data_IF_862243184268
#
_entry.id   IF_862243184268
#
_cell.length_a   1.000
_cell.length_b   1.000
_cell.length_c   1.000
_cell.angle_alpha   90.00
_cell.angle_beta   90.00
_cell.angle_gamma   90.00
#
_symmetry.space_group_name_H-M   'P 1'
#
loop_
_entity.id
_entity.type
_entity.pdbx_description
1 polymer ?
2 non-polymer ?
3 non-polymer ?
4 non-polymer ?
5 water ?
#
# COMPACT_ATOMS: atom_id res chain seq x y z
N UNK A 13 -2.25 5.80 21.54
CA UNK A 13 -0.88 5.69 20.86
C UNK A 13 -0.79 5.51 19.30
N UNK A 14 -0.58 6.62 18.56
CA UNK A 14 -0.84 6.55 17.13
C UNK A 14 0.25 5.85 16.31
N UNK A 15 1.39 5.54 16.92
CA UNK A 15 2.46 4.85 16.24
C UNK A 15 2.49 3.37 16.53
N UNK A 16 1.44 2.87 17.19
CA UNK A 16 1.26 1.47 17.40
C UNK A 16 -0.08 1.03 16.80
N UNK A 17 -0.16 -0.21 16.27
CA UNK A 17 -1.35 -0.64 15.54
C UNK A 17 -2.42 -1.36 16.40
N UNK A 18 -2.26 -1.40 17.70
CA UNK A 18 -3.04 -2.32 18.54
C UNK A 18 -4.51 -1.95 18.73
N UNK A 19 -4.87 -0.76 18.33
CA UNK A 19 -6.22 -0.27 18.48
C UNK A 19 -7.18 -0.78 17.42
N UNK A 20 -6.64 -1.34 16.34
CA UNK A 20 -7.51 -1.77 15.23
C UNK A 20 -8.41 -2.97 15.54
N UNK A 21 -7.76 -4.04 15.95
CA UNK A 21 -8.43 -5.27 16.41
C UNK A 21 -8.04 -5.45 17.86
N UNK A 22 -8.71 -4.72 18.76
CA UNK A 22 -8.27 -4.80 20.15
C UNK A 22 -8.42 -6.20 20.77
N UNK A 23 -9.31 -7.02 20.19
CA UNK A 23 -9.49 -8.43 20.62
C UNK A 23 -8.19 -9.22 20.54
N UNK A 24 -7.31 -8.84 19.61
CA UNK A 24 -6.08 -9.55 19.40
C UNK A 24 -5.13 -9.36 20.54
N UNK A 25 -5.34 -8.37 21.41
CA UNK A 25 -4.44 -8.19 22.52
C UNK A 25 -4.52 -9.42 23.46
N UNK A 26 -5.66 -10.12 23.44
CA UNK A 26 -5.93 -11.28 24.28
C UNK A 26 -5.75 -12.67 23.67
N UNK A 27 -5.87 -12.81 22.34
CA UNK A 27 -5.81 -14.14 21.62
C UNK A 27 -5.12 -13.93 20.31
N UNK A 28 -4.16 -14.81 19.91
CA UNK A 28 -3.52 -14.70 18.61
C UNK A 28 -4.43 -15.05 17.47
N UNK A 29 -5.54 -15.72 17.78
CA UNK A 29 -6.60 -15.90 16.82
C UNK A 29 -7.92 -15.48 17.50
N UNK A 30 -8.38 -14.30 17.13
CA UNK A 30 -9.48 -13.65 17.83
C UNK A 30 -10.70 -13.58 16.95
N UNK A 31 -11.85 -13.93 17.49
CA UNK A 31 -13.10 -13.74 16.77
C UNK A 31 -13.57 -12.29 16.90
N UNK A 32 -13.87 -11.65 15.78
CA UNK A 32 -14.27 -10.25 15.77
C UNK A 32 -15.49 -10.11 14.83
N UNK A 33 -16.07 -8.92 14.85
CA UNK A 33 -17.01 -8.48 13.85
C UNK A 33 -16.41 -7.52 12.89
N UNK A 34 -16.64 -7.74 11.61
CA UNK A 34 -16.19 -6.79 10.55
C UNK A 34 -17.11 -5.55 10.43
N UNK A 35 -16.86 -4.66 9.45
CA UNK A 35 -17.61 -3.37 9.36
C UNK A 35 -19.13 -3.57 9.33
N UNK A 36 -19.60 -4.65 8.69
CA UNK A 36 -21.01 -4.93 8.60
C UNK A 36 -21.52 -5.97 9.61
N UNK A 37 -20.73 -6.29 10.63
CA UNK A 37 -21.09 -7.31 11.60
C UNK A 37 -20.75 -8.75 11.24
N UNK A 38 -20.20 -9.00 10.05
CA UNK A 38 -19.86 -10.36 9.66
C UNK A 38 -18.78 -10.88 10.59
N UNK A 39 -18.90 -12.12 11.07
CA UNK A 39 -17.85 -12.66 11.92
C UNK A 39 -16.58 -12.96 11.15
N UNK A 40 -15.44 -12.88 11.84
CA UNK A 40 -14.17 -13.28 11.23
C UNK A 40 -13.19 -13.68 12.33
N UNK A 41 -12.23 -14.53 11.98
CA UNK A 41 -11.08 -14.79 12.83
C UNK A 41 -9.92 -13.91 12.36
N UNK A 42 -9.37 -13.15 13.32
CA UNK A 42 -8.20 -12.34 13.10
C UNK A 42 -6.95 -13.06 13.56
N UNK A 43 -6.02 -13.31 12.63
CA UNK A 43 -4.76 -13.95 12.93
C UNK A 43 -3.67 -12.89 13.08
N UNK A 44 -3.04 -12.87 14.25
CA UNK A 44 -2.04 -11.82 14.55
C UNK A 44 -0.62 -12.35 14.62
N UNK A 45 -0.46 -13.69 14.66
CA UNK A 45 0.84 -14.33 14.66
C UNK A 45 1.52 -14.29 13.30
N UNK A 46 2.82 -14.04 13.34
CA UNK A 46 3.61 -13.98 12.10
C UNK A 46 3.51 -15.27 11.27
N UNK A 47 3.79 -16.40 11.89
CA UNK A 47 3.72 -17.66 11.14
C UNK A 47 2.30 -17.97 10.67
N UNK A 48 1.29 -17.75 11.53
CA UNK A 48 -0.08 -17.98 11.11
C UNK A 48 -0.50 -17.10 9.91
N UNK A 49 -0.11 -15.85 9.97
CA UNK A 49 -0.43 -14.90 8.89
C UNK A 49 0.20 -15.37 7.56
N UNK A 50 1.46 -15.75 7.60
CA UNK A 50 2.08 -16.32 6.39
C UNK A 50 1.35 -17.62 5.95
N UNK A 51 0.98 -18.49 6.91
CA UNK A 51 0.31 -19.73 6.55
C UNK A 51 -0.98 -19.44 5.83
N UNK A 52 -1.78 -18.54 6.37
CA UNK A 52 -3.05 -18.21 5.76
C UNK A 52 -2.88 -17.71 4.33
N UNK A 53 -1.92 -16.80 4.15
CA UNK A 53 -1.80 -16.07 2.91
C UNK A 53 -1.26 -17.00 1.83
N UNK A 54 -0.59 -18.09 2.22
CA UNK A 54 -0.03 -19.01 1.18
C UNK A 54 -0.88 -20.25 0.97
N UNK A 55 -1.96 -20.38 1.73
CA UNK A 55 -2.78 -21.60 1.64
C UNK A 55 -3.89 -21.42 0.61
N UNK A 56 -3.99 -22.38 -0.30
CA UNK A 56 -4.95 -22.29 -1.39
C UNK A 56 -6.40 -22.36 -0.94
N UNK A 57 -6.60 -22.76 0.33
CA UNK A 57 -7.96 -22.83 0.91
C UNK A 57 -8.48 -21.47 1.42
N UNK A 58 -7.65 -20.44 1.37
CA UNK A 58 -8.04 -19.09 1.72
C UNK A 58 -8.10 -18.21 0.47
N UNK A 59 -9.30 -18.04 0.00
CA UNK A 59 -9.59 -17.40 -1.30
C UNK A 59 -9.70 -15.91 -1.21
N UNK A 60 -9.37 -15.24 -2.32
CA UNK A 60 -9.53 -13.84 -2.47
C UNK A 60 -10.71 -13.47 -3.38
N UNK A 61 -11.54 -14.47 -3.72
CA UNK A 61 -12.56 -14.30 -4.77
C UNK A 61 -13.79 -13.66 -4.17
N UNK A 62 -13.96 -12.38 -4.42
CA UNK A 62 -15.07 -11.66 -3.85
C UNK A 62 -16.45 -12.04 -4.40
N UNK A 63 -16.48 -12.90 -5.42
CA UNK A 63 -17.73 -13.43 -5.97
C UNK A 63 -18.27 -14.50 -5.06
N UNK A 64 -17.45 -15.00 -4.14
CA UNK A 64 -17.93 -16.07 -3.24
C UNK A 64 -18.95 -15.57 -2.23
N UNK A 65 -20.03 -16.35 -2.01
CA UNK A 65 -20.99 -15.95 -0.98
C UNK A 65 -20.33 -15.61 0.37
N UNK A 66 -20.83 -14.57 1.01
CA UNK A 66 -20.31 -14.06 2.29
C UNK A 66 -18.96 -13.34 2.22
N UNK A 67 -18.34 -13.22 1.06
CA UNK A 67 -17.06 -12.48 1.02
C UNK A 67 -17.28 -11.04 1.45
N UNK A 68 -16.50 -10.62 2.44
CA UNK A 68 -16.65 -9.34 3.06
C UNK A 68 -15.32 -8.56 2.93
N UNK A 69 -15.40 -7.46 2.18
CA UNK A 69 -14.28 -6.52 2.10
C UNK A 69 -14.21 -5.85 3.48
N UNK A 70 -13.07 -5.28 3.82
CA UNK A 70 -12.92 -4.72 5.13
C UNK A 70 -13.43 -3.28 5.22
N UNK A 71 -13.84 -2.67 4.09
CA UNK A 71 -14.61 -1.41 4.08
C UNK A 71 -15.83 -1.49 3.15
N UNK A 72 -16.85 -0.67 3.43
CA UNK A 72 -18.00 -0.64 2.55
C UNK A 72 -17.73 -0.17 1.14
N UNK A 73 -16.83 0.79 1.01
CA UNK A 73 -16.45 1.31 -0.28
C UNK A 73 -15.92 0.22 -1.17
N UNK A 74 -15.08 -0.64 -0.65
CA UNK A 74 -14.54 -1.73 -1.46
C UNK A 74 -15.60 -2.81 -1.71
N UNK A 75 -16.49 -3.01 -0.74
CA UNK A 75 -17.60 -3.96 -0.89
C UNK A 75 -18.40 -3.73 -2.15
N UNK A 76 -18.54 -2.46 -2.54
CA UNK A 76 -19.25 -2.05 -3.75
C UNK A 76 -18.76 -2.75 -5.02
N UNK A 77 -17.49 -3.17 -5.03
CA UNK A 77 -16.90 -3.75 -6.25
C UNK A 77 -16.88 -5.30 -6.25
N UNK A 78 -17.47 -5.94 -5.23
CA UNK A 78 -17.28 -7.38 -4.99
C UNK A 78 -17.75 -8.28 -6.14
N UNK A 79 -18.76 -7.86 -6.90
CA UNK A 79 -19.26 -8.67 -8.02
C UNK A 79 -18.39 -8.58 -9.28
N UNK A 80 -17.57 -7.53 -9.40
CA UNK A 80 -16.69 -7.37 -10.57
C UNK A 80 -15.42 -6.65 -10.19
N UNK A 81 -14.61 -7.28 -9.36
CA UNK A 81 -13.49 -6.65 -8.77
C UNK A 81 -12.32 -6.70 -9.71
N UNK A 82 -11.30 -5.89 -9.44
CA UNK A 82 -10.05 -6.05 -10.15
C UNK A 82 -9.33 -7.28 -9.59
N UNK A 83 -8.15 -7.58 -10.12
CA UNK A 83 -7.55 -8.89 -9.91
C UNK A 83 -7.11 -9.19 -8.49
N UNK A 84 -6.99 -8.16 -7.64
CA UNK A 84 -6.65 -8.43 -6.22
C UNK A 84 -7.74 -9.29 -5.57
N UNK A 85 -8.95 -9.21 -6.11
CA UNK A 85 -10.03 -10.06 -5.60
C UNK A 85 -10.41 -11.21 -6.55
N UNK A 86 -9.41 -11.88 -7.09
CA UNK A 86 -9.62 -13.11 -7.86
C UNK A 86 -8.66 -14.20 -7.43
N UNK A 87 -9.04 -15.44 -7.74
CA UNK A 87 -8.17 -16.59 -7.65
C UNK A 87 -7.85 -17.01 -9.08
N UNK A 88 -7.07 -18.07 -9.22
CA UNK A 88 -6.81 -18.60 -10.58
C UNK A 88 -8.05 -19.29 -11.14
N UNK A 89 -8.18 -19.34 -12.47
CA UNK A 89 -7.24 -18.86 -13.47
C UNK A 89 -7.16 -17.35 -13.72
N UNK A 90 -8.18 -16.58 -13.35
CA UNK A 90 -8.16 -15.16 -13.65
C UNK A 90 -7.00 -14.41 -13.02
N UNK A 91 -6.70 -14.72 -11.77
CA UNK A 91 -5.64 -14.02 -11.09
C UNK A 91 -4.30 -14.11 -11.87
N UNK A 92 -3.88 -15.34 -12.17
CA UNK A 92 -2.66 -15.59 -12.89
C UNK A 92 -2.65 -14.84 -14.23
N UNK A 93 -3.74 -14.92 -14.95
CA UNK A 93 -3.85 -14.29 -16.26
C UNK A 93 -3.72 -12.75 -16.17
N UNK A 94 -4.49 -12.17 -15.28
CA UNK A 94 -4.57 -10.70 -15.18
C UNK A 94 -3.31 -10.06 -14.59
N UNK A 95 -2.80 -10.61 -13.49
CA UNK A 95 -1.51 -10.19 -12.98
C UNK A 95 -0.37 -10.40 -14.02
N UNK A 96 -0.46 -11.50 -14.77
CA UNK A 96 0.53 -11.80 -15.80
C UNK A 96 0.65 -10.72 -16.85
N UNK A 97 -0.42 -9.95 -17.06
CA UNK A 97 -0.34 -8.89 -18.08
C UNK A 97 0.60 -7.75 -17.76
N UNK A 98 0.89 -7.54 -16.47
CA UNK A 98 1.74 -6.43 -16.05
C UNK A 98 2.94 -6.89 -15.18
N UNK A 99 3.04 -8.21 -14.91
CA UNK A 99 4.06 -8.74 -13.99
C UNK A 99 5.47 -8.33 -14.38
N UNK A 100 5.74 -8.42 -15.65
CA UNK A 100 7.05 -8.12 -16.20
C UNK A 100 7.49 -6.68 -15.94
N UNK A 101 6.52 -5.76 -15.95
CA UNK A 101 6.81 -4.32 -15.70
C UNK A 101 7.47 -4.09 -14.36
N UNK A 102 7.17 -4.99 -13.41
CA UNK A 102 7.49 -4.79 -12.00
C UNK A 102 8.59 -5.71 -11.48
N UNK A 103 9.23 -6.47 -12.36
CA UNK A 103 10.42 -7.23 -11.96
C UNK A 103 11.49 -6.28 -11.44
N UNK A 104 12.19 -6.67 -10.36
CA UNK A 104 13.20 -5.78 -9.81
C UNK A 104 14.23 -5.28 -10.85
N UNK A 105 14.66 -6.15 -11.76
CA UNK A 105 15.63 -5.72 -12.78
C UNK A 105 15.09 -4.60 -13.67
N UNK A 106 13.79 -4.63 -13.98
CA UNK A 106 13.17 -3.58 -14.75
C UNK A 106 12.97 -2.30 -13.92
N UNK A 107 12.51 -2.44 -12.70
CA UNK A 107 12.29 -1.29 -11.82
C UNK A 107 13.60 -0.60 -11.49
N UNK A 108 14.66 -1.35 -11.30
CA UNK A 108 15.96 -0.75 -11.04
C UNK A 108 16.36 0.24 -12.07
N UNK A 109 15.96 0.01 -13.32
CA UNK A 109 16.33 0.93 -14.39
C UNK A 109 15.69 2.29 -14.22
N UNK A 110 14.66 2.38 -13.36
CA UNK A 110 13.99 3.64 -13.11
C UNK A 110 14.63 4.38 -11.97
N UNK A 111 15.60 3.78 -11.28
CA UNK A 111 16.20 4.46 -10.11
C UNK A 111 16.78 5.85 -10.41
N UNK A 112 17.53 6.00 -11.52
CA UNK A 112 18.00 7.34 -11.82
C UNK A 112 16.89 8.39 -11.99
N UNK A 113 15.80 8.02 -12.66
CA UNK A 113 14.71 8.93 -12.91
C UNK A 113 14.00 9.27 -11.60
N UNK A 114 13.88 8.27 -10.75
CA UNK A 114 13.30 8.48 -9.43
C UNK A 114 14.16 9.41 -8.59
N UNK A 115 15.46 9.19 -8.57
CA UNK A 115 16.38 10.07 -7.89
C UNK A 115 16.24 11.52 -8.39
N UNK A 116 16.09 11.72 -9.71
CA UNK A 116 15.92 13.07 -10.25
C UNK A 116 14.58 13.71 -9.86
N UNK A 117 13.52 12.92 -9.77
CA UNK A 117 12.19 13.39 -9.27
C UNK A 117 12.34 13.93 -7.86
N UNK A 118 12.96 13.12 -7.00
CA UNK A 118 13.23 13.52 -5.64
C UNK A 118 14.03 14.80 -5.53
N UNK A 119 15.13 14.84 -6.28
CA UNK A 119 15.97 16.03 -6.34
C UNK A 119 15.19 17.27 -6.75
N UNK A 120 14.36 17.14 -7.79
CA UNK A 120 13.61 18.27 -8.32
C UNK A 120 12.61 18.81 -7.27
N UNK A 121 11.95 17.91 -6.55
CA UNK A 121 10.99 18.33 -5.51
C UNK A 121 11.72 19.06 -4.40
N UNK A 122 12.87 18.53 -3.99
CA UNK A 122 13.68 19.22 -2.97
C UNK A 122 14.21 20.56 -3.44
N UNK A 123 14.68 20.59 -4.69
CA UNK A 123 15.11 21.86 -5.30
C UNK A 123 13.98 22.90 -5.28
N UNK A 124 12.75 22.47 -5.55
CA UNK A 124 11.58 23.32 -5.55
C UNK A 124 11.33 23.97 -4.20
N UNK A 125 11.67 23.25 -3.15
CA UNK A 125 11.51 23.74 -1.77
C UNK A 125 12.71 24.45 -1.19
N UNK A 126 13.82 24.52 -1.91
CA UNK A 126 15.07 25.04 -1.34
C UNK A 126 14.97 26.45 -0.75
N UNK A 127 14.15 27.33 -1.33
CA UNK A 127 14.02 28.66 -0.74
C UNK A 127 12.66 28.89 -0.07
N UNK A 128 11.93 27.83 0.18
CA UNK A 128 10.60 27.92 0.78
C UNK A 128 10.70 27.90 2.30
N UNK A 129 10.02 28.84 2.95
CA UNK A 129 10.06 28.89 4.41
C UNK A 129 9.26 27.76 5.05
N UNK A 130 9.80 27.14 6.11
CA UNK A 130 8.95 26.29 6.90
C UNK A 130 7.94 27.15 7.71
N UNK A 131 6.86 26.56 8.23
CA UNK A 131 6.55 25.12 8.19
C UNK A 131 5.98 24.68 6.85
N UNK A 132 6.28 23.44 6.46
CA UNK A 132 5.70 22.86 5.28
C UNK A 132 4.99 21.55 5.65
N UNK A 133 3.87 21.32 4.98
CA UNK A 133 3.17 20.04 5.05
C UNK A 133 3.92 19.06 4.18
N UNK A 134 4.74 18.24 4.78
CA UNK A 134 5.62 17.36 3.99
C UNK A 134 4.90 16.24 3.27
N UNK A 135 3.65 16.00 3.61
CA UNK A 135 2.85 15.11 2.79
C UNK A 135 2.59 15.75 1.45
N UNK A 136 1.99 16.93 1.46
CA UNK A 136 1.59 17.55 0.22
C UNK A 136 2.77 18.12 -0.53
N UNK A 137 3.81 18.53 0.20
CA UNK A 137 4.94 19.23 -0.45
C UNK A 137 6.08 18.30 -0.87
N UNK A 138 6.11 17.08 -0.36
CA UNK A 138 7.18 16.16 -0.64
C UNK A 138 6.74 14.75 -1.01
N UNK A 139 6.08 14.09 -0.06
CA UNK A 139 5.82 12.65 -0.23
C UNK A 139 4.87 12.38 -1.40
N UNK A 140 3.75 13.10 -1.45
CA UNK A 140 2.82 12.90 -2.54
C UNK A 140 3.40 13.31 -3.91
N UNK A 141 4.04 14.48 -4.00
CA UNK A 141 4.67 14.80 -5.28
C UNK A 141 5.63 13.74 -5.79
N UNK A 142 6.44 13.17 -4.90
CA UNK A 142 7.41 12.17 -5.34
C UNK A 142 6.72 10.89 -5.80
N UNK A 143 5.82 10.41 -4.97
CA UNK A 143 5.21 9.13 -5.22
C UNK A 143 4.27 9.19 -6.40
N UNK A 144 3.49 10.28 -6.48
CA UNK A 144 2.52 10.39 -7.55
C UNK A 144 3.22 10.62 -8.90
N UNK A 145 4.25 11.46 -8.93
CA UNK A 145 4.96 11.66 -10.18
C UNK A 145 5.62 10.35 -10.64
N UNK A 146 6.19 9.58 -9.71
CA UNK A 146 6.84 8.34 -10.07
C UNK A 146 5.87 7.40 -10.78
N UNK A 147 4.73 7.11 -10.16
CA UNK A 147 3.81 6.15 -10.73
C UNK A 147 3.08 6.73 -11.99
N UNK A 148 2.72 8.00 -11.94
CA UNK A 148 1.91 8.58 -13.02
C UNK A 148 2.77 8.63 -14.24
N UNK A 149 4.06 8.88 -14.07
CA UNK A 149 4.95 8.86 -15.25
C UNK A 149 5.14 7.43 -15.79
N UNK A 150 5.28 6.46 -14.88
CA UNK A 150 5.38 5.05 -15.26
C UNK A 150 4.15 4.66 -16.08
N UNK A 151 2.98 5.06 -15.60
CA UNK A 151 1.73 4.72 -16.22
C UNK A 151 1.50 5.45 -17.54
N UNK A 152 1.86 6.72 -17.59
CA UNK A 152 1.62 7.59 -18.75
C UNK A 152 0.44 8.53 -18.57
N UNK A 153 0.03 8.80 -17.33
CA UNK A 153 -1.13 9.64 -17.11
C UNK A 153 -0.85 11.12 -17.36
N UNK A 154 -1.65 11.77 -18.25
CA UNK A 154 -1.51 13.22 -18.52
C UNK A 154 -1.48 14.06 -17.27
N UNK A 155 -0.53 14.99 -17.20
CA UNK A 155 -0.39 15.90 -16.06
C UNK A 155 -1.73 16.51 -15.66
N UNK A 156 -2.53 16.92 -16.65
CA UNK A 156 -3.83 17.59 -16.42
C UNK A 156 -4.88 16.70 -15.72
N UNK A 157 -4.68 15.38 -15.77
CA UNK A 157 -5.66 14.42 -15.24
C UNK A 157 -5.31 13.97 -13.83
N UNK A 158 -4.14 14.35 -13.35
CA UNK A 158 -3.62 13.75 -12.10
C UNK A 158 -4.41 14.19 -10.85
N UNK A 159 -4.83 15.45 -10.82
CA UNK A 159 -5.64 15.94 -9.69
C UNK A 159 -6.93 15.13 -9.47
N UNK A 160 -7.65 14.86 -10.56
CA UNK A 160 -8.89 14.08 -10.53
C UNK A 160 -8.63 12.72 -9.91
N UNK A 161 -7.62 12.04 -10.45
CA UNK A 161 -7.30 10.69 -9.99
C UNK A 161 -7.00 10.70 -8.49
N UNK A 162 -6.25 11.70 -8.08
CA UNK A 162 -5.91 11.90 -6.65
C UNK A 162 -7.17 11.99 -5.76
N UNK A 163 -8.16 12.74 -6.25
CA UNK A 163 -9.42 12.86 -5.52
C UNK A 163 -10.17 11.52 -5.48
N UNK A 164 -10.13 10.78 -6.60
CA UNK A 164 -10.77 9.46 -6.69
C UNK A 164 -10.13 8.43 -5.78
N UNK A 165 -8.80 8.43 -5.75
CA UNK A 165 -8.08 7.50 -4.87
C UNK A 165 -8.47 7.73 -3.42
N UNK A 166 -8.52 8.97 -3.01
CA UNK A 166 -8.95 9.25 -1.61
C UNK A 166 -10.32 8.66 -1.28
N UNK A 167 -11.23 8.77 -2.23
CA UNK A 167 -12.55 8.19 -2.11
C UNK A 167 -12.48 6.67 -2.01
N UNK A 168 -11.66 6.04 -2.83
CA UNK A 168 -11.54 4.57 -2.87
C UNK A 168 -11.03 4.00 -1.53
N UNK A 169 -10.09 4.72 -0.94
CA UNK A 169 -9.38 4.28 0.26
C UNK A 169 -10.08 4.73 1.54
N UNK A 170 -11.12 5.55 1.43
CA UNK A 170 -11.88 5.95 2.62
C UNK A 170 -12.46 4.74 3.37
N UNK A 171 -12.33 4.71 4.70
CA UNK A 171 -12.94 3.67 5.51
C UNK A 171 -14.27 4.18 6.07
N UNK A 172 -14.64 5.43 5.75
CA UNK A 172 -15.91 6.00 6.22
C UNK A 172 -16.96 6.21 5.11
N UNK A 173 -16.55 6.26 3.85
CA UNK A 173 -17.50 6.36 2.75
C UNK A 173 -18.42 5.13 2.68
N UNK A 174 -19.70 5.36 2.41
CA UNK A 174 -20.67 4.28 2.29
C UNK A 174 -20.44 3.42 1.03
N UNK A 175 -21.13 2.28 0.99
CA UNK A 175 -21.04 1.41 -0.17
C UNK A 175 -21.54 2.14 -1.44
N UNK A 176 -22.62 2.93 -1.32
CA UNK A 176 -23.14 3.67 -2.49
C UNK A 176 -22.18 4.77 -2.94
N UNK A 177 -21.57 5.47 -1.98
CA UNK A 177 -20.57 6.51 -2.29
C UNK A 177 -19.35 5.90 -2.99
N UNK A 178 -18.91 4.74 -2.49
CA UNK A 178 -17.86 3.97 -3.13
C UNK A 178 -18.17 3.57 -4.56
N UNK A 179 -19.38 3.04 -4.77
CA UNK A 179 -19.81 2.69 -6.12
C UNK A 179 -19.64 3.89 -7.06
N UNK A 180 -20.01 5.08 -6.59
CA UNK A 180 -19.94 6.28 -7.44
C UNK A 180 -18.49 6.67 -7.80
N UNK A 181 -17.58 6.62 -6.82
CA UNK A 181 -16.17 6.98 -7.08
C UNK A 181 -15.56 5.97 -8.09
N UNK A 182 -15.82 4.69 -7.86
CA UNK A 182 -15.37 3.65 -8.80
C UNK A 182 -15.93 3.84 -10.24
N UNK A 183 -17.18 4.30 -10.34
CA UNK A 183 -17.75 4.61 -11.67
C UNK A 183 -16.96 5.73 -12.36
N UNK A 184 -16.66 6.79 -11.61
CA UNK A 184 -15.96 7.95 -12.14
C UNK A 184 -14.59 7.55 -12.57
N UNK A 185 -13.94 6.78 -11.73
CA UNK A 185 -12.57 6.35 -12.02
C UNK A 185 -12.58 5.43 -13.25
N UNK A 186 -13.50 4.47 -13.27
CA UNK A 186 -13.65 3.52 -14.39
C UNK A 186 -13.98 4.17 -15.73
N UNK A 187 -14.79 5.22 -15.70
CA UNK A 187 -15.10 5.95 -16.96
C UNK A 187 -13.87 6.68 -17.49
N UNK A 188 -13.09 7.25 -16.58
CA UNK A 188 -11.88 7.93 -16.99
C UNK A 188 -10.89 6.94 -17.63
N UNK A 189 -10.65 5.83 -16.93
CA UNK A 189 -9.66 4.86 -17.42
C UNK A 189 -10.10 4.27 -18.76
N UNK A 190 -11.38 3.92 -18.85
CA UNK A 190 -12.02 3.44 -20.09
C UNK A 190 -11.72 4.31 -21.33
N UNK A 191 -11.72 5.62 -21.16
CA UNK A 191 -11.39 6.54 -22.27
C UNK A 191 -9.99 6.33 -22.78
N UNK A 192 -9.08 5.98 -21.89
CA UNK A 192 -7.68 5.72 -22.26
C UNK A 192 -7.50 4.39 -23.02
N UNK A 193 -8.26 3.39 -22.61
CA UNK A 193 -8.21 2.08 -23.21
C UNK A 193 -8.79 2.19 -24.62
N UNK A 194 -9.88 2.93 -24.77
CA UNK A 194 -10.50 3.20 -26.09
C UNK A 194 -9.59 3.95 -27.02
N UNK A 195 -8.89 4.94 -26.48
CA UNK A 195 -8.01 5.76 -27.30
C UNK A 195 -6.73 6.15 -26.55
N UNK A 196 -5.68 5.33 -26.70
CA UNK A 196 -4.40 5.55 -26.04
C UNK A 196 -3.36 6.30 -26.88
N UNK A 197 -3.81 6.94 -27.96
CA UNK A 197 -2.91 7.52 -28.96
C UNK A 197 -2.17 8.77 -28.44
N UNK A 198 -2.74 9.46 -27.45
CA UNK A 198 -2.07 10.63 -26.89
C UNK A 198 -1.09 10.26 -25.76
N UNK A 199 -1.16 9.01 -25.29
CA UNK A 199 -0.24 8.55 -24.23
C UNK A 199 1.14 8.30 -24.83
N UNK A 200 2.19 8.41 -24.02
CA UNK A 200 3.57 8.18 -24.46
C UNK A 200 3.80 6.77 -24.90
N UNK A 201 4.65 6.58 -25.91
CA UNK A 201 4.95 5.21 -26.31
C UNK A 201 5.56 4.41 -25.15
N UNK A 202 6.46 5.04 -24.40
CA UNK A 202 7.12 4.44 -23.27
C UNK A 202 6.21 4.68 -22.07
N UNK A 203 5.11 3.95 -21.99
CA UNK A 203 4.25 4.04 -20.83
C UNK A 203 3.60 2.69 -20.56
N UNK A 204 3.40 2.36 -19.29
CA UNK A 204 2.83 1.08 -18.98
C UNK A 204 1.43 0.95 -19.55
N UNK A 205 0.66 2.01 -19.53
CA UNK A 205 -0.72 1.91 -20.00
C UNK A 205 -0.73 1.71 -21.52
N UNK A 206 0.08 2.48 -22.26
CA UNK A 206 0.11 2.22 -23.70
C UNK A 206 0.62 0.81 -24.04
N UNK A 207 1.63 0.31 -23.31
CA UNK A 207 2.10 -1.03 -23.57
C UNK A 207 1.01 -2.07 -23.27
N UNK A 208 0.22 -1.83 -22.24
CA UNK A 208 -0.81 -2.78 -21.88
C UNK A 208 -1.91 -2.81 -22.93
N UNK A 209 -2.32 -1.61 -23.33
CA UNK A 209 -3.45 -1.45 -24.23
C UNK A 209 -3.06 -1.92 -25.66
N UNK A 210 -1.82 -1.68 -26.06
CA UNK A 210 -1.37 -2.04 -27.44
C UNK A 210 -0.71 -3.46 -27.46
N UNK A 211 -0.53 -4.04 -26.28
CA UNK A 211 0.02 -5.38 -26.13
C UNK A 211 -1.05 -6.38 -25.70
N UNK A 212 -1.05 -6.80 -24.42
CA UNK A 212 -2.01 -7.84 -24.03
C UNK A 212 -3.46 -7.58 -24.41
N UNK A 213 -3.90 -6.34 -24.30
CA UNK A 213 -5.28 -6.01 -24.60
C UNK A 213 -5.52 -6.12 -26.13
N UNK A 214 -4.61 -5.59 -26.94
CA UNK A 214 -4.69 -5.76 -28.42
C UNK A 214 -4.66 -7.25 -28.82
N UNK A 215 -3.86 -8.03 -28.09
CA UNK A 215 -3.74 -9.47 -28.34
C UNK A 215 -4.89 -10.27 -27.73
N UNK A 216 -5.89 -9.58 -27.18
CA UNK A 216 -7.10 -10.21 -26.62
C UNK A 216 -6.87 -11.11 -25.39
N UNK A 217 -5.82 -10.85 -24.63
CA UNK A 217 -5.48 -11.67 -23.47
C UNK A 217 -6.38 -11.33 -22.25
N UNK A 218 -6.96 -10.14 -22.28
CA UNK A 218 -7.94 -9.73 -21.28
C UNK A 218 -8.90 -8.75 -21.96
N UNK A 219 -10.04 -8.59 -21.35
CA UNK A 219 -11.11 -7.74 -21.88
C UNK A 219 -10.86 -6.25 -21.65
N UNK A 220 -11.67 -5.44 -22.31
CA UNK A 220 -11.76 -4.01 -22.05
C UNK A 220 -11.92 -3.67 -20.55
N UNK A 221 -12.92 -4.23 -19.90
CA UNK A 221 -13.18 -3.94 -18.48
C UNK A 221 -12.15 -4.53 -17.52
N UNK A 222 -11.54 -5.64 -17.90
CA UNK A 222 -10.44 -6.19 -17.14
C UNK A 222 -9.22 -5.28 -17.24
N UNK A 223 -9.01 -4.70 -18.41
CA UNK A 223 -7.92 -3.75 -18.64
C UNK A 223 -8.09 -2.54 -17.73
N UNK A 224 -9.33 -2.05 -17.65
CA UNK A 224 -9.67 -0.94 -16.72
C UNK A 224 -9.29 -1.32 -15.31
N UNK A 225 -9.70 -2.51 -14.88
CA UNK A 225 -9.40 -3.09 -13.57
C UNK A 225 -7.93 -3.10 -13.22
N UNK A 226 -7.09 -3.53 -14.17
CA UNK A 226 -5.65 -3.61 -13.98
C UNK A 226 -5.09 -2.19 -13.79
N UNK A 227 -5.51 -1.27 -14.65
CA UNK A 227 -4.99 0.10 -14.58
C UNK A 227 -5.49 0.78 -13.28
N UNK A 228 -6.75 0.51 -12.94
CA UNK A 228 -7.37 1.07 -11.74
C UNK A 228 -6.60 0.67 -10.50
N UNK A 229 -6.24 -0.61 -10.39
CA UNK A 229 -5.45 -1.03 -9.27
C UNK A 229 -4.10 -0.37 -9.18
N UNK A 230 -3.46 -0.13 -10.32
CA UNK A 230 -2.18 0.53 -10.28
C UNK A 230 -2.28 2.01 -9.88
N UNK A 231 -3.35 2.69 -10.24
CA UNK A 231 -3.58 4.07 -9.77
C UNK A 231 -3.91 4.10 -8.26
N UNK A 232 -4.81 3.22 -7.83
CA UNK A 232 -5.22 3.17 -6.41
C UNK A 232 -4.10 2.69 -5.51
N UNK A 233 -3.40 1.64 -5.96
CA UNK A 233 -2.30 1.11 -5.25
C UNK A 233 -1.01 1.87 -5.38
N UNK A 234 -0.89 2.66 -6.43
CA UNK A 234 0.41 3.06 -6.90
C UNK A 234 1.18 4.16 -6.24
N UNK A 235 0.52 5.03 -5.45
CA UNK A 235 1.30 6.05 -4.72
C UNK A 235 0.87 6.34 -3.29
N UNK A 236 -0.40 6.12 -2.94
CA UNK A 236 -0.93 6.57 -1.64
C UNK A 236 -0.19 5.89 -0.46
N UNK A 237 -0.05 4.57 -0.51
CA UNK A 237 0.71 3.87 0.53
C UNK A 237 2.19 4.23 0.52
N UNK A 238 2.76 4.48 -0.66
CA UNK A 238 4.14 4.90 -0.71
C UNK A 238 4.34 6.27 -0.07
N UNK A 239 3.51 7.22 -0.46
CA UNK A 239 3.53 8.55 0.13
C UNK A 239 3.32 8.50 1.66
N UNK A 240 2.40 7.67 2.11
CA UNK A 240 2.12 7.51 3.55
C UNK A 240 3.29 6.90 4.27
N UNK A 241 3.99 5.95 3.61
CA UNK A 241 5.19 5.35 4.23
C UNK A 241 6.32 6.37 4.34
N UNK A 242 6.51 7.14 3.28
CA UNK A 242 7.50 8.23 3.34
C UNK A 242 7.16 9.13 4.50
N UNK A 243 5.88 9.53 4.63
CA UNK A 243 5.46 10.51 5.64
C UNK A 243 5.62 10.00 7.05
N UNK A 244 5.16 8.77 7.29
CA UNK A 244 5.35 8.18 8.60
C UNK A 244 6.83 8.02 8.96
N UNK A 245 7.68 7.72 7.98
CA UNK A 245 9.09 7.60 8.19
C UNK A 245 9.70 8.95 8.61
N UNK A 246 9.19 10.04 8.06
CA UNK A 246 9.60 11.38 8.48
C UNK A 246 9.09 11.76 9.86
N UNK A 247 7.94 11.24 10.27
CA UNK A 247 7.54 11.36 11.69
C UNK A 247 8.59 10.64 12.57
N UNK A 248 8.99 9.43 12.17
CA UNK A 248 9.97 8.66 12.93
C UNK A 248 11.30 9.39 13.04
N UNK A 249 11.70 10.01 11.93
CA UNK A 249 12.92 10.79 11.89
C UNK A 249 12.81 11.99 12.84
N UNK A 250 11.71 12.70 12.74
CA UNK A 250 11.48 13.86 13.60
C UNK A 250 11.54 13.51 15.09
N UNK A 251 11.09 12.31 15.48
CA UNK A 251 11.04 11.92 16.87
C UNK A 251 12.36 11.36 17.37
N UNK A 252 13.11 10.67 16.49
CA UNK A 252 14.37 9.99 16.86
C UNK A 252 15.42 10.10 15.74
N UNK A 253 15.88 11.32 15.46
CA UNK A 253 16.71 11.55 14.28
C UNK A 253 18.06 10.83 14.36
N UNK A 254 18.54 10.62 15.57
CA UNK A 254 19.79 9.92 15.81
C UNK A 254 19.82 8.46 15.26
N UNK A 255 18.66 7.82 15.21
CA UNK A 255 18.60 6.47 14.66
C UNK A 255 18.93 6.44 13.18
N UNK A 256 18.69 7.55 12.50
CA UNK A 256 18.81 7.60 11.06
C UNK A 256 20.25 7.99 10.67
N UNK A 257 21.17 7.97 11.65
CA UNK A 257 22.59 8.23 11.36
C UNK A 257 23.16 7.29 10.29
N UNK A 258 22.52 6.14 10.14
CA UNK A 258 22.79 5.16 9.08
C UNK A 258 22.85 5.78 7.69
N UNK A 259 21.95 6.73 7.44
CA UNK A 259 21.84 7.36 6.14
C UNK A 259 23.17 8.06 5.78
N UNK A 260 23.80 8.61 6.79
CA UNK A 260 25.07 9.33 6.65
C UNK A 260 26.29 8.40 6.76
N UNK A 261 26.28 7.53 7.76
CA UNK A 261 27.48 6.78 8.15
C UNK A 261 27.61 5.43 7.46
N UNK A 262 26.49 4.84 7.06
CA UNK A 262 26.49 3.47 6.51
C UNK A 262 25.43 3.33 5.44
N UNK A 263 25.60 4.08 4.32
CA UNK A 263 24.59 4.15 3.27
C UNK A 263 24.26 2.79 2.67
N UNK A 264 25.18 1.83 2.77
CA UNK A 264 24.92 0.49 2.27
C UNK A 264 23.81 -0.19 3.06
N UNK A 265 23.51 0.31 4.25
CA UNK A 265 22.45 -0.25 5.08
C UNK A 265 21.09 0.42 4.86
N UNK A 266 20.99 1.29 3.87
CA UNK A 266 19.70 1.94 3.59
C UNK A 266 18.57 0.96 3.19
N UNK A 267 18.85 -0.04 2.33
CA UNK A 267 17.79 -1.00 2.00
C UNK A 267 17.25 -1.65 3.27
N UNK A 268 18.15 -2.04 4.18
CA UNK A 268 17.69 -2.62 5.45
C UNK A 268 16.86 -1.65 6.31
N UNK A 269 17.27 -0.40 6.33
CA UNK A 269 16.57 0.65 7.06
C UNK A 269 15.14 0.78 6.49
N UNK A 270 15.02 0.75 5.16
CA UNK A 270 13.71 0.82 4.52
C UNK A 270 12.83 -0.39 4.91
N UNK A 271 13.43 -1.58 4.95
CA UNK A 271 12.64 -2.76 5.35
C UNK A 271 12.13 -2.60 6.76
N UNK A 272 12.92 -2.02 7.65
CA UNK A 272 12.50 -1.88 9.06
C UNK A 272 11.36 -0.86 9.14
N UNK A 273 11.44 0.20 8.33
CA UNK A 273 10.32 1.16 8.27
C UNK A 273 9.03 0.52 7.78
N UNK A 274 9.13 -0.36 6.78
CA UNK A 274 7.97 -1.06 6.26
C UNK A 274 7.37 -2.00 7.30
N UNK A 275 8.22 -2.61 8.12
CA UNK A 275 7.75 -3.46 9.21
C UNK A 275 7.02 -2.62 10.25
N UNK A 276 7.68 -1.54 10.68
CA UNK A 276 7.21 -0.73 11.77
C UNK A 276 5.91 0.00 11.41
N UNK A 277 5.88 0.57 10.23
CA UNK A 277 4.76 1.33 9.68
C UNK A 277 4.08 0.46 8.66
N UNK A 278 3.29 -0.51 9.14
CA UNK A 278 2.56 -1.37 8.24
C UNK A 278 1.26 -0.67 7.86
N UNK A 279 1.30 0.08 6.76
CA UNK A 279 0.22 0.98 6.44
C UNK A 279 -1.04 0.28 6.00
N UNK A 280 -0.94 -0.99 5.63
CA UNK A 280 -2.16 -1.78 5.38
C UNK A 280 -2.76 -2.21 6.71
N UNK A 281 -3.37 -1.24 7.37
CA UNK A 281 -3.60 -1.31 8.75
C UNK A 281 -4.75 -2.25 9.15
N UNK A 282 -5.65 -2.48 8.21
CA UNK A 282 -6.79 -3.41 8.49
C UNK A 282 -6.42 -4.87 8.23
N UNK A 283 -5.21 -5.12 7.74
CA UNK A 283 -4.86 -6.47 7.34
C UNK A 283 -5.50 -6.87 6.02
N UNK A 284 -5.46 -8.16 5.73
CA UNK A 284 -5.93 -8.72 4.49
C UNK A 284 -7.03 -9.73 4.76
N UNK A 285 -8.16 -9.51 4.11
CA UNK A 285 -9.28 -10.43 4.19
C UNK A 285 -9.15 -11.61 3.26
N UNK A 286 -9.62 -12.77 3.72
CA UNK A 286 -9.69 -14.00 2.92
C UNK A 286 -10.93 -14.77 3.35
N UNK A 287 -11.42 -15.62 2.46
CA UNK A 287 -12.53 -16.51 2.79
C UNK A 287 -12.12 -17.96 2.68
N UNK A 288 -12.51 -18.80 3.65
CA UNK A 288 -12.16 -20.21 3.59
C UNK A 288 -13.03 -20.88 2.53
N UNK A 289 -12.43 -21.73 1.70
CA UNK A 289 -13.19 -22.47 0.70
C UNK A 289 -13.62 -23.84 1.21
N UNK A 290 -13.00 -24.26 2.30
CA UNK A 290 -13.37 -25.49 3.01
C UNK A 290 -12.91 -25.33 4.43
N UNK A 291 -13.33 -26.24 5.30
CA UNK A 291 -12.84 -26.26 6.69
C UNK A 291 -11.31 -26.38 6.71
N UNK A 292 -10.61 -25.53 7.49
CA UNK A 292 -9.14 -25.50 7.53
C UNK A 292 -8.72 -25.24 8.94
N UNK A 293 -7.79 -26.05 9.48
CA UNK A 293 -7.19 -25.74 10.79
C UNK A 293 -5.94 -24.92 10.59
N UNK A 294 -5.86 -23.81 11.29
CA UNK A 294 -4.66 -22.97 11.30
C UNK A 294 -4.59 -22.37 12.67
N UNK A 295 -3.39 -22.34 13.22
CA UNK A 295 -3.12 -21.72 14.50
C UNK A 295 -4.01 -22.22 15.59
N UNK A 296 -4.36 -23.49 15.53
CA UNK A 296 -5.15 -24.12 16.59
C UNK A 296 -6.65 -23.86 16.51
N UNK A 297 -7.12 -23.16 15.47
CA UNK A 297 -8.54 -22.93 15.28
C UNK A 297 -8.96 -23.67 14.03
N UNK A 298 -10.22 -24.09 13.94
CA UNK A 298 -10.76 -24.60 12.68
C UNK A 298 -11.65 -23.54 12.02
N UNK A 299 -11.24 -23.01 10.88
CA UNK A 299 -12.03 -22.01 10.21
C UNK A 299 -13.00 -22.76 9.34
N UNK A 300 -14.31 -22.46 9.43
CA UNK A 300 -15.27 -23.20 8.63
C UNK A 300 -15.38 -22.65 7.23
N UNK A 301 -15.63 -23.56 6.29
CA UNK A 301 -15.89 -23.21 4.91
C UNK A 301 -16.88 -22.06 4.82
N UNK A 302 -16.53 -21.06 4.01
CA UNK A 302 -17.36 -19.88 3.75
C UNK A 302 -17.25 -18.77 4.78
N UNK A 303 -16.39 -18.95 5.76
CA UNK A 303 -16.21 -17.94 6.79
C UNK A 303 -14.98 -17.08 6.50
N UNK A 304 -15.08 -15.82 6.94
CA UNK A 304 -13.98 -14.85 6.73
C UNK A 304 -12.83 -14.97 7.73
N UNK A 305 -11.65 -14.57 7.27
CA UNK A 305 -10.49 -14.39 8.16
C UNK A 305 -9.81 -13.11 7.81
N UNK A 306 -9.06 -12.59 8.76
CA UNK A 306 -8.18 -11.45 8.52
C UNK A 306 -6.75 -11.82 8.90
N UNK A 307 -5.83 -11.61 7.99
CA UNK A 307 -4.41 -11.73 8.26
C UNK A 307 -3.92 -10.35 8.66
N UNK A 308 -3.68 -10.17 9.96
CA UNK A 308 -3.43 -8.83 10.48
C UNK A 308 -1.97 -8.48 10.33
N UNK A 309 -1.61 -8.04 9.13
CA UNK A 309 -0.22 -7.67 8.78
C UNK A 309 0.49 -6.84 9.85
N UNK A 310 -0.13 -5.76 10.36
CA UNK A 310 0.65 -4.94 11.30
C UNK A 310 1.02 -5.67 12.56
N UNK A 311 0.13 -6.57 13.00
CA UNK A 311 0.40 -7.31 14.20
C UNK A 311 1.45 -8.42 13.97
N UNK A 312 1.33 -9.15 12.88
CA UNK A 312 2.35 -10.11 12.48
C UNK A 312 3.74 -9.47 12.44
N UNK A 313 3.78 -8.22 11.98
CA UNK A 313 5.01 -7.49 11.88
C UNK A 313 5.55 -6.99 13.22
N UNK A 314 4.77 -7.17 14.28
CA UNK A 314 5.23 -6.88 15.61
C UNK A 314 5.12 -8.14 16.53
N UNK A 315 5.24 -9.32 15.93
CA UNK A 315 5.22 -10.60 16.69
C UNK A 315 6.58 -10.73 17.37
N UNK A 316 6.58 -10.64 18.68
CA UNK A 316 7.83 -10.57 19.42
C UNK A 316 8.64 -11.84 19.34
N UNK A 317 7.99 -12.97 19.01
CA UNK A 317 8.73 -14.21 18.79
C UNK A 317 9.61 -14.17 17.58
N UNK A 318 9.33 -13.24 16.68
CA UNK A 318 10.08 -13.08 15.46
C UNK A 318 10.90 -11.80 15.49
N UNK A 319 10.31 -10.74 16.02
CA UNK A 319 10.94 -9.42 16.04
C UNK A 319 11.03 -8.97 17.51
N UNK A 320 12.14 -9.31 18.18
CA UNK A 320 12.25 -8.89 19.59
C UNK A 320 12.17 -7.39 19.75
N UNK A 321 11.57 -6.94 20.86
CA UNK A 321 11.27 -5.52 21.13
C UNK A 321 10.56 -4.93 19.92
N UNK A 322 9.43 -5.52 19.54
CA UNK A 322 8.79 -5.19 18.23
C UNK A 322 8.30 -3.76 18.09
N UNK A 323 8.09 -3.07 19.22
CA UNK A 323 7.55 -1.72 19.17
C UNK A 323 8.66 -0.69 19.04
N UNK A 324 9.89 -1.16 18.99
CA UNK A 324 11.06 -0.32 18.76
C UNK A 324 11.43 -0.27 17.30
N UNK A 325 11.66 0.93 16.79
CA UNK A 325 12.24 1.08 15.49
C UNK A 325 13.73 0.80 15.66
N UNK A 326 14.24 -0.26 15.06
CA UNK A 326 15.63 -0.68 15.28
C UNK A 326 16.28 -1.06 13.98
N UNK A 327 17.16 -0.24 13.46
CA UNK A 327 17.74 -0.51 12.15
C UNK A 327 18.89 -1.52 12.20
N UNK A 328 19.25 -1.99 13.39
CA UNK A 328 20.25 -3.05 13.57
C UNK A 328 19.66 -4.44 13.80
N UNK A 329 18.37 -4.60 13.56
CA UNK A 329 17.71 -5.89 13.69
C UNK A 329 18.30 -6.94 12.86
N UNK A 330 18.36 -8.18 13.39
CA UNK A 330 18.51 -9.29 12.47
C UNK A 330 17.41 -9.20 11.41
N UNK A 331 17.78 -9.41 10.16
CA UNK A 331 16.86 -9.34 9.05
C UNK A 331 15.91 -10.54 9.00
N UNK A 332 14.61 -10.29 9.17
CA UNK A 332 13.55 -11.29 8.97
C UNK A 332 12.52 -10.65 8.04
N UNK A 333 12.05 -11.39 7.03
CA UNK A 333 11.19 -10.66 6.13
C UNK A 333 9.86 -10.27 6.74
N UNK A 334 9.49 -9.00 6.67
CA UNK A 334 8.18 -8.59 7.10
C UNK A 334 7.09 -8.95 6.10
N UNK A 335 5.84 -8.78 6.54
CA UNK A 335 4.69 -9.06 5.70
C UNK A 335 3.90 -7.81 5.33
N UNK A 336 4.59 -6.66 5.30
CA UNK A 336 3.95 -5.38 4.95
C UNK A 336 3.41 -5.37 3.54
N UNK A 337 4.04 -6.12 2.62
CA UNK A 337 3.52 -6.24 1.25
C UNK A 337 2.63 -7.49 1.06
N UNK A 338 2.22 -8.11 2.16
CA UNK A 338 1.50 -9.38 2.07
C UNK A 338 2.48 -10.54 1.85
N UNK A 339 1.99 -11.64 1.29
CA UNK A 339 2.72 -12.89 1.21
C UNK A 339 1.89 -13.84 0.34
N UNK A 340 2.54 -14.73 -0.38
CA UNK A 340 1.83 -15.63 -1.26
C UNK A 340 1.52 -15.01 -2.62
N UNK A 341 0.50 -15.56 -3.29
CA UNK A 341 0.32 -15.19 -4.69
C UNK A 341 -0.11 -13.78 -4.96
N UNK A 342 -0.71 -13.10 -3.98
CA UNK A 342 -1.12 -11.72 -4.13
C UNK A 342 -0.10 -10.71 -3.61
N UNK A 343 1.06 -11.15 -3.17
CA UNK A 343 2.00 -10.27 -2.54
C UNK A 343 2.24 -9.13 -3.52
N UNK A 344 2.27 -7.93 -2.97
CA UNK A 344 2.30 -6.66 -3.74
C UNK A 344 3.14 -6.72 -5.02
N UNK A 345 2.48 -6.52 -6.14
CA UNK A 345 3.19 -6.56 -7.42
C UNK A 345 4.08 -5.32 -7.53
N UNK A 346 3.72 -4.23 -6.81
CA UNK A 346 4.46 -2.97 -6.85
C UNK A 346 5.63 -2.84 -5.87
N UNK A 347 5.94 -3.91 -5.13
CA UNK A 347 6.87 -3.81 -4.00
C UNK A 347 8.27 -3.33 -4.40
N UNK A 348 8.75 -3.74 -5.56
CA UNK A 348 10.11 -3.29 -5.99
C UNK A 348 10.09 -1.79 -6.20
N UNK A 349 9.01 -1.29 -6.78
CA UNK A 349 8.92 0.14 -7.02
C UNK A 349 8.82 0.94 -5.72
N UNK A 350 8.00 0.44 -4.79
CA UNK A 350 7.90 1.10 -3.51
C UNK A 350 9.26 1.17 -2.86
N UNK A 351 9.99 0.05 -2.89
CA UNK A 351 11.28 -0.02 -2.22
C UNK A 351 12.24 1.01 -2.85
N UNK A 352 12.29 1.09 -4.17
CA UNK A 352 13.22 2.05 -4.83
C UNK A 352 12.85 3.48 -4.43
N UNK A 353 11.54 3.78 -4.42
CA UNK A 353 11.12 5.11 -4.05
C UNK A 353 11.48 5.48 -2.63
N UNK A 354 11.25 4.55 -1.70
CA UNK A 354 11.60 4.77 -0.30
C UNK A 354 13.11 4.94 -0.07
N UNK A 355 13.88 4.10 -0.72
CA UNK A 355 15.35 4.16 -0.66
C UNK A 355 15.87 5.47 -1.18
N UNK A 356 15.22 6.04 -2.19
CA UNK A 356 15.71 7.30 -2.78
C UNK A 356 15.17 8.52 -2.04
N UNK A 357 13.89 8.47 -1.64
CA UNK A 357 13.26 9.66 -1.05
C UNK A 357 13.70 9.96 0.36
N UNK A 358 13.68 8.95 1.22
CA UNK A 358 13.87 9.16 2.66
C UNK A 358 15.30 9.70 2.93
N UNK A 359 16.36 9.03 2.41
CA UNK A 359 17.71 9.50 2.63
C UNK A 359 17.89 10.90 2.05
N UNK A 360 17.33 11.14 0.89
CA UNK A 360 17.57 12.45 0.23
C UNK A 360 17.06 13.59 1.06
N UNK A 361 15.85 13.47 1.60
CA UNK A 361 15.24 14.56 2.36
C UNK A 361 15.90 14.73 3.72
N UNK A 362 16.33 13.63 4.34
CA UNK A 362 17.08 13.73 5.57
C UNK A 362 18.40 14.45 5.34
N UNK A 363 19.07 14.15 4.23
CA UNK A 363 20.32 14.84 3.89
C UNK A 363 20.15 16.32 3.62
N UNK A 364 19.07 16.67 2.94
CA UNK A 364 18.82 18.04 2.58
C UNK A 364 18.32 18.87 3.73
N UNK A 365 17.50 18.27 4.59
CA UNK A 365 16.83 18.93 5.73
C UNK A 365 17.03 18.11 7.02
N UNK A 366 18.28 17.95 7.46
CA UNK A 366 18.51 17.11 8.63
C UNK A 366 17.89 17.69 9.89
N UNK A 367 17.60 19.00 9.89
CA UNK A 367 16.95 19.62 11.06
C UNK A 367 15.43 19.50 11.12
N UNK A 368 14.84 18.77 10.18
CA UNK A 368 13.40 18.50 10.18
C UNK A 368 12.88 18.03 11.53
N UNK A 369 11.86 18.70 12.05
CA UNK A 369 11.16 18.29 13.26
C UNK A 369 9.67 18.54 13.07
N UNK A 370 8.82 17.91 13.89
CA UNK A 370 7.40 18.24 13.82
C UNK A 370 7.16 19.71 14.14
N UNK A 371 6.25 20.34 13.43
CA UNK A 371 5.91 21.74 13.70
C UNK A 371 4.76 21.83 14.67
N UNK A 372 4.18 20.69 15.01
CA UNK A 372 3.09 20.66 15.97
C UNK A 372 3.33 19.46 16.85
N UNK A 373 2.51 19.38 17.88
CA UNK A 373 2.57 18.24 18.77
C UNK A 373 2.19 16.97 18.03
N UNK A 374 2.89 15.89 18.35
CA UNK A 374 2.52 14.60 17.83
C UNK A 374 1.04 14.28 17.97
N UNK A 375 0.45 14.56 19.13
CA UNK A 375 -0.96 14.30 19.37
C UNK A 375 -1.91 15.16 18.54
N UNK A 376 -1.40 16.23 17.92
CA UNK A 376 -2.25 17.06 17.08
C UNK A 376 -2.14 16.66 15.60
N UNK A 377 -1.29 15.70 15.27
CA UNK A 377 -1.24 15.24 13.86
C UNK A 377 -2.53 14.50 13.50
N UNK A 378 -3.08 14.75 12.31
CA UNK A 378 -4.29 14.05 11.90
C UNK A 378 -3.99 12.66 11.27
N UNK A 379 -3.90 11.65 12.13
CA UNK A 379 -3.58 10.31 11.64
C UNK A 379 -4.77 9.75 10.87
N UNK A 380 -4.51 8.84 9.93
CA UNK A 380 -5.50 8.32 9.02
C UNK A 380 -6.26 7.16 9.64
N UNK A 381 -6.93 7.46 10.75
CA UNK A 381 -7.83 6.51 11.41
C UNK A 381 -9.11 6.22 10.60
N UNK A 382 -9.44 7.10 9.65
CA UNK A 382 -10.62 7.00 8.81
C UNK A 382 -10.35 6.46 7.39
N UNK A 383 -9.14 5.94 7.14
CA UNK A 383 -8.78 5.36 5.86
C UNK A 383 -8.41 3.87 5.96
N UNK A 384 -8.52 3.17 4.82
CA UNK A 384 -8.16 1.74 4.76
C UNK A 384 -6.67 1.55 4.98
N UNK A 385 -5.87 2.57 4.65
CA UNK A 385 -4.41 2.54 4.83
C UNK A 385 -4.00 3.77 5.67
N UNK A 386 -3.03 3.58 6.53
CA UNK A 386 -2.64 4.53 7.57
C UNK A 386 -1.67 5.53 7.00
N UNK A 387 -1.26 6.45 7.87
CA UNK A 387 -0.49 7.61 7.49
C UNK A 387 -1.05 8.83 8.21
N UNK A 388 -0.83 10.01 7.63
CA UNK A 388 -1.35 11.27 8.20
C UNK A 388 -2.00 12.06 7.10
N UNK A 389 -2.95 12.92 7.43
CA UNK A 389 -3.64 13.70 6.43
C UNK A 389 -2.85 15.01 6.12
N UNK A 390 -1.90 15.33 6.98
CA UNK A 390 -1.08 16.53 6.87
C UNK A 390 0.09 16.28 7.81
N UNK A 391 1.29 16.71 7.38
CA UNK A 391 2.48 16.53 8.17
C UNK A 391 3.26 17.85 8.26
N UNK A 392 2.83 18.75 9.17
CA UNK A 392 3.54 20.00 9.39
C UNK A 392 4.91 19.77 10.00
N UNK A 393 5.96 20.27 9.31
CA UNK A 393 7.34 20.10 9.72
C UNK A 393 8.05 21.41 9.63
N UNK A 394 9.01 21.60 10.53
CA UNK A 394 9.85 22.78 10.54
C UNK A 394 11.30 22.36 10.51
N UNK A 395 12.16 23.33 10.19
CA UNK A 395 13.60 23.15 10.15
C UNK A 395 14.24 24.53 10.14
#
# INVERSE_FOLDING_TARGET
MESPATQVDPANSPLEPYHIYPEAKSCPVAKVGLWNGTPAHVFSGYEDVRTVLQDRRFSSDSRRPNFTELTPTLQSQAAAPPFVRTDNPDHRRLRGTIAREFLPKHIELLRPAIREIVQGVLDGLAETAPPQDMLEAFAVPVASATVFRLLGIPAEDRALLTRCVKGVVSAVGSEDEGAEVFRTLGEYIGGLVQDPSELPEDSLIRRLVTGPYQEKQLTFHETIGVILMLIVGGYDTTASTISLSLVSYALQPEKFSVVHEHPERIPLLVEELLRYHTVSQLGLGRIATEDVEVGGVTVRAGQMVVAALPLANRDESVFPNPDELDFDRPSVPHVGFGYGPHQCVGQALARVELQEAIPAVIRRLPGMRLACALEDLPFRHDMATYGIHELPMTW
#
